data_IF_907316209960
#
_entry.id   IF_907316209960
#
_cell.length_a   1.000
_cell.length_b   1.000
_cell.length_c   1.000
_cell.angle_alpha   90.00
_cell.angle_beta   90.00
_cell.angle_gamma   90.00
#
_symmetry.space_group_name_H-M   'P 1'
#
loop_
_entity.id
_entity.type
_entity.pdbx_description
1 polymer ?
#
# COMPACT_ATOMS: atom_id res chain seq x y z
N UNK A 1 11.86 -3.84 -24.61
CA UNK A 1 12.77 -4.03 -23.62
C UNK A 1 13.01 -2.68 -23.28
N UNK A 2 12.74 -2.82 -21.84
CA UNK A 2 13.59 -1.80 -20.94
C UNK A 2 14.22 -2.69 -19.61
N UNK A 3 15.49 -2.23 -19.76
CA UNK A 3 16.26 -3.09 -18.90
C UNK A 3 15.57 -2.85 -17.34
N UNK A 4 16.08 -3.80 -16.52
CA UNK A 4 15.75 -4.36 -15.54
C UNK A 4 17.14 -3.01 -14.28
N UNK A 5 16.19 -1.68 -13.99
CA UNK A 5 17.03 -1.28 -13.03
C UNK A 5 17.03 -1.81 -11.35
N UNK A 6 17.97 -1.88 -11.58
CA UNK A 6 18.93 -3.01 -10.27
C UNK A 6 17.96 -2.41 -8.75
N UNK A 7 17.85 -3.62 -8.24
CA UNK A 7 17.39 -3.18 -6.97
C UNK A 7 18.42 -2.19 -6.30
N UNK A 8 19.48 -2.06 -6.16
CA UNK A 8 20.62 -1.31 -5.60
C UNK A 8 20.51 0.13 -6.23
N UNK A 9 20.13 0.25 -7.74
CA UNK A 9 20.08 1.34 -8.01
C UNK A 9 18.80 2.38 -7.56
N UNK A 10 17.99 1.67 -7.15
CA UNK A 10 16.82 2.37 -6.68
C UNK A 10 16.55 2.90 -5.53
N UNK A 11 17.52 1.30 -4.87
CA UNK A 11 18.17 1.92 -3.59
C UNK A 11 19.29 3.09 -3.03
N UNK A 12 20.18 3.74 -3.90
CA UNK A 12 20.54 4.78 -4.05
C UNK A 12 19.74 5.75 -4.35
N UNK A 13 18.37 5.74 -5.10
CA UNK A 13 18.17 7.01 -5.37
C UNK A 13 17.24 7.23 -4.19
N UNK A 14 16.77 6.48 -3.41
CA UNK A 14 15.99 6.43 -1.69
C UNK A 14 16.87 6.75 -0.71
N UNK A 15 17.97 6.62 -0.69
CA UNK A 15 18.95 6.98 0.16
C UNK A 15 19.31 8.81 0.00
N UNK A 16 19.19 8.49 -0.83
CA UNK A 16 19.33 9.94 -1.32
C UNK A 16 18.15 11.33 -1.40
N UNK A 17 17.05 10.50 -1.31
CA UNK A 17 15.70 11.49 -1.18
C UNK A 17 14.99 11.05 0.17
N UNK A 18 15.64 11.18 0.80
CA UNK A 18 15.96 11.07 2.80
C UNK A 18 15.48 9.39 3.47
N UNK A 19 15.41 8.72 2.48
CA UNK A 19 14.79 7.16 3.10
C UNK A 19 13.64 6.36 3.61
N UNK A 20 12.94 7.50 3.12
CA UNK A 20 11.45 7.17 3.07
C UNK A 20 11.36 6.12 2.78
N UNK A 21 10.72 4.55 3.20
CA UNK A 21 10.09 3.83 2.10
C UNK A 21 9.00 4.27 1.45
N UNK A 22 8.07 5.24 1.97
CA UNK A 22 6.99 4.77 0.96
C UNK A 22 7.52 5.92 -0.32
N UNK A 23 8.58 6.85 -0.36
CA UNK A 23 9.04 7.11 -1.94
C UNK A 23 9.91 5.81 -2.62
N UNK A 24 10.35 5.11 -2.05
CA UNK A 24 10.76 3.84 -2.84
C UNK A 24 9.67 3.06 -3.10
N UNK A 25 8.77 2.72 -2.54
CA UNK A 25 7.37 2.18 -2.75
C UNK A 25 6.82 2.92 -4.12
N UNK A 26 6.54 4.37 -3.71
CA UNK A 26 6.50 5.24 -5.07
C UNK A 26 6.72 5.36 -6.54
N UNK A 27 8.53 5.34 -6.11
CA UNK A 27 8.94 5.75 -7.39
C UNK A 27 8.85 4.02 -8.17
N UNK A 28 9.16 2.75 -7.75
CA UNK A 28 9.47 1.13 -7.79
C UNK A 28 7.86 1.33 -9.05
N UNK A 29 6.09 1.76 -7.77
CA UNK A 29 4.77 1.40 -8.77
C UNK A 29 5.30 2.18 -9.60
N UNK A 30 5.42 3.66 -9.89
CA UNK A 30 5.12 4.53 -11.16
C UNK A 30 6.20 4.31 -12.01
N UNK A 31 7.37 3.88 -11.94
CA UNK A 31 8.20 3.22 -13.01
C UNK A 31 7.56 2.23 -13.67
N UNK A 32 6.99 1.29 -13.17
CA UNK A 32 6.15 0.17 -13.35
C UNK A 32 5.01 0.18 -13.78
N UNK A 33 4.07 1.44 -13.78
CA UNK A 33 2.87 1.51 -14.27
C UNK A 33 3.10 2.80 -15.07
N UNK A 34 3.99 2.95 -15.28
CA UNK A 34 4.41 3.92 -16.76
C UNK A 34 3.93 3.40 -18.11
N UNK A 35 3.16 4.15 -18.72
CA UNK A 35 2.66 3.30 -19.71
C UNK A 35 1.03 3.34 -19.46
N UNK A 36 0.77 3.19 -18.42
CA UNK A 36 -0.24 3.21 -17.85
C UNK A 36 -1.50 4.38 -17.92
N UNK A 37 -2.79 4.74 -17.63
CA UNK A 37 -3.31 5.50 -16.52
C UNK A 37 -3.36 5.95 -15.45
N UNK A 38 -2.49 5.02 -14.75
CA UNK A 38 -2.51 4.54 -13.51
C UNK A 38 -1.42 5.36 -12.86
N UNK A 39 -1.66 6.29 -11.49
CA UNK A 39 -0.51 7.03 -11.27
C UNK A 39 -0.38 6.50 -9.91
N UNK A 40 0.91 6.36 -8.95
CA UNK A 40 0.87 6.87 -7.01
C UNK A 40 1.00 8.14 -7.05
N UNK A 41 0.29 8.59 -5.88
CA UNK A 41 0.16 9.85 -5.31
C UNK A 41 0.49 9.56 -3.52
N UNK A 42 1.22 10.67 -2.81
CA UNK A 42 1.16 10.49 -1.78
C UNK A 42 -0.35 11.24 -1.34
N UNK A 43 -1.17 10.00 -0.12
CA UNK A 43 -2.01 10.65 0.27
C UNK A 43 -1.87 11.43 1.74
N UNK A 44 -0.72 11.60 2.58
CA UNK A 44 -0.64 11.80 3.80
C UNK A 44 -1.43 13.53 4.10
N UNK A 45 -1.44 14.54 2.61
CA UNK A 45 -1.42 15.93 2.94
C UNK A 45 -3.23 16.14 2.42
N UNK A 46 -4.04 15.78 3.51
CA UNK A 46 -5.53 15.89 3.49
C UNK A 46 -5.60 17.44 2.29
N UNK A 47 -5.18 18.14 2.69
CA UNK A 47 -5.33 19.56 2.12
C UNK A 47 -4.36 19.63 0.39
N UNK A 48 -3.81 18.87 0.23
CA UNK A 48 -2.89 18.34 -1.09
C UNK A 48 -3.56 17.78 -1.92
N UNK A 49 -4.80 16.74 -1.41
CA UNK A 49 -5.41 15.91 -2.02
C UNK A 49 -6.57 16.92 -2.33
N UNK A 50 -7.23 17.59 -1.56
CA UNK A 50 -8.28 18.59 -1.61
C UNK A 50 -8.40 19.36 -3.15
N UNK A 51 -6.92 20.12 -2.56
CA UNK A 51 -6.68 21.28 -3.75
C UNK A 51 -6.11 20.75 -4.90
N UNK A 52 -6.26 19.64 -5.09
CA UNK A 52 -6.09 18.79 -6.11
C UNK A 52 -7.15 18.25 -6.99
N UNK A 53 -7.95 17.62 -6.10
CA UNK A 53 -9.30 16.64 -6.58
C UNK A 53 -10.10 16.92 -5.84
N UNK A 54 -11.23 17.39 -5.45
CA UNK A 54 -12.49 17.54 -4.75
C UNK A 54 -12.91 15.98 -4.50
N UNK A 55 -13.31 15.93 -5.76
CA UNK A 55 -13.89 14.26 -6.09
C UNK A 55 -12.98 13.43 -5.68
N UNK A 56 -11.66 13.25 -5.28
CA UNK A 56 -10.72 12.13 -4.90
C UNK A 56 -10.52 12.23 -3.08
N UNK A 57 -10.86 14.18 -2.68
CA UNK A 57 -10.90 13.96 -1.18
C UNK A 57 -12.23 13.59 -1.05
N UNK A 58 -13.86 13.17 -1.61
CA UNK A 58 -14.44 13.11 -1.37
C UNK A 58 -14.37 11.22 -1.24
N UNK A 59 -14.03 10.69 -2.05
CA UNK A 59 -13.59 8.93 -1.73
C UNK A 59 -13.13 8.19 -1.24
N UNK A 60 -11.64 9.36 -0.59
CA UNK A 60 -11.07 8.67 0.19
C UNK A 60 -11.49 9.02 1.36
N UNK A 61 -11.86 10.78 2.03
CA UNK A 61 -12.36 10.98 3.24
C UNK A 61 -13.76 9.78 3.70
N UNK A 62 -13.70 9.46 5.00
CA UNK A 62 -15.08 9.07 5.22
C UNK A 62 -16.06 9.36 6.44
N UNK A 63 -16.90 9.32 6.19
CA UNK A 63 -17.88 9.66 6.76
C UNK A 63 -18.45 9.92 7.85
N UNK A 64 -18.07 10.88 8.94
CA UNK A 64 -18.76 10.70 10.13
C UNK A 64 -19.92 10.72 10.68
N UNK A 65 -20.32 9.96 11.11
CA UNK A 65 -22.35 10.00 11.50
C UNK A 65 -22.31 10.39 12.50
N UNK A 66 -21.85 10.79 13.52
CA UNK A 66 -22.12 11.84 14.88
C UNK A 66 -21.56 12.63 15.50
N UNK A 67 -20.37 13.74 14.44
CA UNK A 67 -20.07 14.87 14.46
C UNK A 67 -20.81 15.71 14.12
N UNK A 68 -21.19 16.85 15.03
CA UNK A 68 -21.24 18.39 14.78
C UNK A 68 -20.50 19.06 14.44
N UNK A 69 -19.32 19.06 14.42
CA UNK A 69 -18.35 20.34 13.79
C UNK A 69 -17.73 19.67 12.21
N UNK A 70 -17.35 18.01 12.10
CA UNK A 70 -16.97 17.54 11.00
C UNK A 70 -18.02 16.56 10.30
N UNK A 71 -17.71 16.89 9.19
CA UNK A 71 -18.77 15.32 8.38
C UNK A 71 -17.81 14.49 7.83
N UNK A 72 -16.58 14.06 8.26
CA UNK A 72 -15.70 13.51 7.53
C UNK A 72 -14.57 13.44 8.47
N UNK A 73 -13.89 12.32 8.30
CA UNK A 73 -12.02 12.05 8.64
C UNK A 73 -11.57 11.61 7.56
N UNK A 74 -10.32 12.37 7.86
CA UNK A 74 -9.08 11.75 6.99
C UNK A 74 -8.06 10.77 7.35
N UNK A 75 -7.98 9.17 6.67
CA UNK A 75 -7.66 7.66 7.13
C UNK A 75 -5.81 8.31 7.29
N UNK A 76 -5.31 6.96 7.56
CA UNK A 76 -3.78 7.14 7.85
C UNK A 76 -3.45 6.57 6.20
N UNK A 77 -3.28 7.57 5.31
CA UNK A 77 -3.78 6.92 4.30
C UNK A 77 -1.84 7.83 3.39
N UNK A 78 -1.09 6.56 3.24
CA UNK A 78 0.36 6.88 2.88
C UNK A 78 0.53 7.29 1.44
N UNK A 79 0.06 6.18 0.94
CA UNK A 79 0.27 6.50 -0.97
C UNK A 79 -1.46 5.83 -1.53
N UNK A 80 -1.48 6.64 -2.93
CA UNK A 80 -2.93 5.58 -2.98
C UNK A 80 -2.48 5.81 -4.39
N UNK A 81 -2.78 4.88 -5.52
CA UNK A 81 -3.06 4.43 -7.05
C UNK A 81 -3.96 5.14 -7.25
N UNK A 82 -4.34 5.82 -8.19
CA UNK A 82 -5.56 6.39 -8.77
C UNK A 82 -5.72 6.38 -10.33
N UNK A 83 -6.65 6.53 -10.90
CA UNK A 83 -6.56 6.31 -12.28
C UNK A 83 -8.15 7.04 -12.73
N UNK A 84 -7.32 8.19 -13.70
CA UNK A 84 -8.63 9.55 -13.65
C UNK A 84 -9.14 10.14 -12.18
N UNK A 85 -8.75 10.08 -11.26
CA UNK A 85 -8.89 10.64 -10.21
C UNK A 85 -10.41 9.47 -9.31
N UNK A 86 -10.17 8.40 -9.52
CA UNK A 86 -10.89 7.45 -9.13
C UNK A 86 -9.66 6.62 -8.35
N UNK A 87 -9.77 6.68 -7.36
CA UNK A 87 -8.83 5.87 -6.14
C UNK A 87 -9.00 4.32 -6.51
N UNK A 88 -8.74 3.62 -6.71
CA UNK A 88 -8.23 2.05 -6.50
C UNK A 88 -7.76 1.47 -5.72
N UNK A 89 -6.54 1.51 -5.42
CA UNK A 89 -6.26 1.26 -3.82
C UNK A 89 -5.09 1.99 -2.82
N UNK A 90 -5.64 1.96 -1.18
CA UNK A 90 -4.62 3.06 -0.58
C UNK A 90 -3.73 2.07 -0.27
N UNK A 91 -2.24 2.22 -0.27
CA UNK A 91 -1.36 1.49 -0.26
C UNK A 91 -0.19 2.41 1.15
N UNK A 92 -0.66 1.13 2.60
CA UNK A 92 -0.22 1.42 3.39
C UNK A 92 1.26 1.48 3.52
N UNK A 93 2.35 1.93 4.27
CA UNK A 93 3.88 2.02 3.95
C UNK A 93 3.90 1.58 5.13
N UNK A 94 4.93 0.89 5.79
CA UNK A 94 5.31 0.48 6.92
C UNK A 94 6.66 -0.43 7.18
N UNK A 95 7.43 0.53 7.30
CA UNK A 95 8.81 -0.10 8.01
C UNK A 95 8.56 -1.86 9.05
N UNK A 96 7.88 -1.63 9.86
CA UNK A 96 7.96 -2.46 11.12
C UNK A 96 6.17 -2.53 11.18
N UNK A 97 5.62 -3.77 11.37
CA UNK A 97 4.02 -3.63 12.08
C UNK A 97 4.09 -3.31 13.35
N UNK A 98 4.76 -4.08 14.56
CA UNK A 98 4.04 -3.24 15.94
C UNK A 98 2.57 -2.77 16.11
N UNK A 99 2.38 -1.39 16.93
CA UNK A 99 1.17 -1.22 16.87
C UNK A 99 0.81 -0.40 16.00
N UNK A 100 1.37 -0.35 14.92
CA UNK A 100 1.11 0.41 13.49
C UNK A 100 -0.01 -0.37 12.43
N UNK A 101 0.56 -1.95 12.88
CA UNK A 101 -0.38 -2.86 12.17
C UNK A 101 -1.78 -2.66 12.11
N UNK A 102 -1.84 -2.58 13.71
CA UNK A 102 -3.56 -2.84 14.15
C UNK A 102 -4.13 -0.97 13.55
N UNK A 103 -4.00 -0.38 13.67
CA UNK A 103 -4.31 1.36 12.72
C UNK A 103 -4.62 0.76 11.24
N UNK A 104 -3.94 0.00 10.39
CA UNK A 104 -3.57 -0.23 8.64
C UNK A 104 -5.10 -0.93 9.15
N UNK A 105 -5.25 -2.10 9.83
CA UNK A 105 -6.49 -3.05 9.70
C UNK A 105 -7.44 -2.18 9.88
N UNK A 106 -8.05 -1.63 11.14
CA UNK A 106 -8.56 -0.67 11.02
C UNK A 106 -9.19 0.28 10.16
N UNK A 107 -8.24 0.96 9.24
CA UNK A 107 -8.82 2.04 8.34
C UNK A 107 -8.80 0.88 6.95
N UNK A 108 -8.25 -0.34 6.58
CA UNK A 108 -8.73 -1.61 5.57
C UNK A 108 -10.26 -1.92 6.01
N UNK A 109 -10.78 -2.47 7.04
CA UNK A 109 -12.27 -2.45 7.54
C UNK A 109 -12.97 -1.12 6.90
N UNK A 110 -12.88 -0.38 7.05
CA UNK A 110 -13.30 0.52 6.95
C UNK A 110 -13.89 1.15 5.75
N UNK A 111 -12.62 1.38 4.75
CA UNK A 111 -12.57 1.22 2.94
C UNK A 111 -13.41 0.00 2.72
N UNK A 112 -13.11 -1.38 3.16
CA UNK A 112 -13.89 -2.25 2.87
C UNK A 112 -15.65 -2.33 2.80
N UNK A 113 -16.02 -1.71 4.35
CA UNK A 113 -17.12 -1.51 4.33
C UNK A 113 -17.96 -0.52 3.80
N UNK A 114 -16.93 0.59 3.21
CA UNK A 114 -17.97 1.93 2.74
C UNK A 114 -17.93 2.00 1.50
N UNK A 115 -16.56 1.48 0.93
CA UNK A 115 -16.08 1.95 -0.40
C UNK A 115 -16.01 0.76 -1.38
N UNK A 116 -15.45 0.52 -2.86
CA UNK A 116 -14.67 -0.38 -3.27
C UNK A 116 -13.00 -0.15 -3.30
N UNK A 117 -12.69 0.66 -2.54
CA UNK A 117 -11.48 0.91 -2.61
C UNK A 117 -10.57 -0.01 -1.82
N UNK A 118 -8.92 -0.68 -2.61
CA UNK A 118 -8.43 -1.96 -1.85
C UNK A 118 -7.57 -1.23 -1.06
N UNK A 119 -7.42 -2.26 -0.03
CA UNK A 119 -6.25 -1.68 0.57
C UNK A 119 -5.37 -2.48 0.94
N UNK A 120 -3.90 -2.28 0.78
CA UNK A 120 -2.76 -2.95 0.93
C UNK A 120 -1.72 -2.68 2.08
N UNK A 121 -0.85 -3.91 2.10
CA UNK A 121 0.63 -3.18 2.96
C UNK A 121 1.55 -3.43 2.35
N UNK A 122 2.63 -2.50 1.81
CA UNK A 122 3.76 -2.59 1.63
C UNK A 122 4.85 -2.26 2.59
N UNK A 123 5.80 -3.10 2.72
CA UNK A 123 6.54 -3.53 3.91
C UNK A 123 8.30 -4.16 3.91
N UNK A 124 9.23 -3.84 3.95
CA UNK A 124 10.05 -4.50 3.57
C UNK A 124 10.67 -5.46 4.76
N UNK A 125 9.63 -5.76 5.67
CA UNK A 125 9.86 -6.78 6.81
C UNK A 125 11.15 -6.30 7.73
N UNK A 126 11.32 -5.06 8.07
CA UNK A 126 12.31 -4.70 8.79
C UNK A 126 12.12 -5.70 9.94
N UNK A 127 11.80 -6.77 10.64
CA UNK A 127 11.97 -7.87 11.41
C UNK A 127 11.54 -7.34 12.85
N UNK A 128 11.45 -8.13 13.63
CA UNK A 128 11.24 -8.04 15.34
C UNK A 128 11.93 -7.45 16.27
N UNK A 129 12.64 -6.66 15.79
CA UNK A 129 13.75 -5.42 16.28
C UNK A 129 14.63 -5.97 17.26
N UNK A 130 14.73 -7.76 17.40
CA UNK A 130 16.08 -8.10 17.85
C UNK A 130 17.37 -8.48 17.52
N UNK A 131 18.41 -8.61 18.54
CA UNK A 131 19.91 -8.60 17.50
C UNK A 131 20.28 -9.37 16.13
N UNK A 132 19.05 -10.30 16.27
CA UNK A 132 19.27 -11.18 14.69
C UNK A 132 17.65 -11.00 13.88
N UNK A 133 17.97 -10.68 12.71
CA UNK A 133 16.45 -10.21 11.65
C UNK A 133 15.56 -11.60 12.29
N UNK A 134 14.30 -11.79 12.04
CA UNK A 134 13.34 -12.53 12.37
C UNK A 134 12.39 -11.80 12.02
N UNK A 135 11.67 -12.20 10.49
CA UNK A 135 10.42 -11.95 9.76
C UNK A 135 9.39 -11.73 10.67
N UNK A 136 8.38 -10.39 10.62
CA UNK A 136 6.73 -10.18 11.25
C UNK A 136 6.08 -11.25 10.97
N UNK A 137 6.28 -11.73 9.67
CA UNK A 137 4.85 -12.36 9.06
C UNK A 137 4.96 -14.14 9.34
N UNK A 138 6.10 -14.88 9.83
CA UNK A 138 6.57 -16.16 9.54
C UNK A 138 6.28 -16.94 8.00
N UNK A 139 6.32 -18.13 8.11
CA UNK A 139 5.73 -18.49 6.97
C UNK A 139 4.12 -19.19 6.29
N UNK A 140 4.04 -19.64 5.46
CA UNK A 140 2.49 -19.84 5.08
C UNK A 140 2.10 -20.97 5.87
N UNK A 141 2.84 -21.98 6.33
CA UNK A 141 3.03 -23.02 7.10
C UNK A 141 2.85 -22.81 8.70
N UNK A 142 3.84 -21.68 9.37
CA UNK A 142 3.63 -21.32 10.60
C UNK A 142 3.72 -20.12 10.03
N UNK A 143 2.61 -19.45 10.12
CA UNK A 143 1.61 -17.98 10.43
C UNK A 143 1.66 -17.78 11.43
N UNK A 144 2.43 -15.93 12.04
CA UNK A 144 2.23 -15.08 12.38
C UNK A 144 0.53 -14.49 13.19
N UNK A 145 0.33 -14.03 14.11
CA UNK A 145 -0.64 -13.27 14.27
C UNK A 145 -1.00 -12.03 13.16
N UNK A 146 0.15 -11.98 12.79
CA UNK A 146 0.30 -10.55 12.00
C UNK A 146 -0.19 -10.81 10.69
N UNK A 147 0.85 -12.41 10.20
CA UNK A 147 0.41 -12.67 8.93
C UNK A 147 -1.57 -13.67 8.65
N UNK A 148 -1.77 -13.83 9.82
CA UNK A 148 -3.46 -14.38 10.07
C UNK A 148 -4.79 -13.02 9.98
N UNK A 149 -4.26 -12.31 10.94
CA UNK A 149 -5.03 -10.53 10.66
C UNK A 149 -4.81 -10.13 9.18
N UNK A 150 -4.00 -10.05 8.65
CA UNK A 150 -3.53 -9.86 6.85
C UNK A 150 -4.59 -10.50 6.26
N UNK A 151 -4.51 -11.68 6.01
CA UNK A 151 -5.11 -12.40 5.69
C UNK A 151 -6.90 -12.07 5.47
N UNK A 152 -7.10 -11.86 7.04
CA UNK A 152 -8.76 -11.79 7.32
C UNK A 152 -9.25 -10.33 6.55
N UNK A 153 -8.19 -9.13 6.63
CA UNK A 153 -8.48 -7.93 6.34
C UNK A 153 -7.69 -6.76 5.69
N UNK A 154 -7.19 -7.53 4.60
CA UNK A 154 -6.27 -6.55 3.82
C UNK A 154 -6.29 -7.24 2.50
N UNK A 155 -6.25 -6.47 1.30
CA UNK A 155 -6.22 -7.46 0.02
C UNK A 155 -4.83 -7.60 -0.36
N UNK A 156 -3.99 -7.51 0.10
CA UNK A 156 -2.01 -7.73 0.28
C UNK A 156 -1.65 -7.51 1.05
N UNK A 157 -0.36 -8.13 1.25
CA UNK A 157 0.74 -7.61 1.88
C UNK A 157 2.20 -7.74 0.65
N UNK A 158 2.72 -6.70 0.85
CA UNK A 158 3.33 -6.62 -0.70
C UNK A 158 5.20 -6.20 -0.01
N UNK A 159 6.35 -7.33 -0.21
CA UNK A 159 7.16 -7.24 0.18
C UNK A 159 8.21 -7.16 -0.67
N UNK A 160 9.52 -6.31 -0.02
CA UNK A 160 10.51 -6.58 -0.51
C UNK A 160 11.84 -6.20 0.47
N UNK A 161 12.61 -7.14 1.04
CA UNK A 161 13.48 -7.12 1.66
C UNK A 161 14.64 -6.30 1.58
N UNK A 162 14.62 -5.06 1.84
CA UNK A 162 16.09 -4.07 1.28
C UNK A 162 16.87 -3.95 2.48
N UNK A 163 18.06 -3.79 2.35
CA UNK A 163 19.33 -3.86 3.48
C UNK A 163 19.14 -2.88 4.20
N UNK A 164 18.93 -2.14 3.86
CA UNK A 164 19.05 -0.70 4.48
C UNK A 164 17.85 -0.78 5.54
N UNK A 165 16.84 -1.12 5.70
CA UNK A 165 15.20 -1.14 6.32
C UNK A 165 14.86 -2.34 7.37
N UNK A 166 16.08 -3.84 6.30
CA UNK A 166 16.47 -5.16 7.47
C UNK A 166 17.60 -5.17 8.34
N UNK A 167 17.49 -4.31 9.34
CA UNK A 167 18.99 -4.34 10.40
C UNK A 167 19.14 -5.89 10.69
N UNK A 168 20.18 -6.55 10.34
CA UNK A 168 20.64 -7.49 10.74
C UNK A 168 20.27 -8.91 9.69
N UNK A 169 19.53 -8.82 8.92
CA UNK A 169 19.04 -9.84 7.58
C UNK A 169 20.27 -10.46 7.54
N UNK A 170 20.66 -11.98 7.95
CA UNK A 170 21.89 -12.52 6.80
C UNK A 170 21.68 -12.66 5.41
N UNK A 171 22.61 -13.30 4.32
CA UNK A 171 22.05 -13.91 3.02
C UNK A 171 21.59 -14.87 2.75
N UNK A 172 20.61 -15.26 2.15
CA UNK A 172 19.89 -16.70 2.52
C UNK A 172 18.37 -16.21 3.27
N UNK A 173 17.90 -15.37 4.21
CA UNK A 173 17.15 -15.11 5.14
C UNK A 173 16.27 -13.89 4.04
N UNK A 174 14.96 -14.36 4.37
CA UNK A 174 13.83 -13.19 3.70
C UNK A 174 12.39 -13.57 4.42
N UNK A 175 11.68 -13.19 4.11
CA UNK A 175 9.85 -13.10 4.54
C UNK A 175 9.51 -14.15 3.15
N UNK A 176 9.12 -14.79 4.27
CA UNK A 176 8.39 -16.33 4.12
C UNK A 176 6.80 -15.78 2.96
N UNK A 177 7.17 -16.14 1.61
CA UNK A 177 6.20 -16.02 0.92
C UNK A 177 5.23 -16.44 0.39
N UNK A 178 3.72 -16.11 -0.04
CA UNK A 178 2.50 -17.41 -0.23
C UNK A 178 1.40 -16.27 0.36
N UNK A 179 0.24 -16.92 0.12
CA UNK A 179 -1.03 -16.73 0.16
C UNK A 179 -1.00 -14.81 0.51
N UNK A 180 -1.36 -14.13 1.21
CA UNK A 180 -1.59 -12.41 1.19
C UNK A 180 -0.27 -12.27 1.19
N UNK A 181 0.70 -12.71 1.38
CA UNK A 181 2.39 -12.39 1.61
C UNK A 181 2.95 -11.98 0.18
N UNK A 182 3.14 -11.44 -0.52
CA UNK A 182 3.70 -11.19 -2.01
C UNK A 182 4.87 -10.24 -1.99
N UNK A 183 5.37 -10.85 -3.47
CA UNK A 183 7.03 -10.01 -3.50
C UNK A 183 6.13 -8.32 -4.01
N UNK A 184 7.11 -7.58 -3.49
CA UNK A 184 6.29 -6.03 -4.02
C UNK A 184 6.09 -5.85 -5.39
N UNK A 185 7.32 -6.65 -6.52
CA UNK A 185 7.05 -6.43 -7.87
C UNK A 185 5.99 -6.82 -8.41
N UNK A 186 5.32 -7.48 -7.32
CA UNK A 186 3.77 -8.09 -7.76
C UNK A 186 2.36 -7.26 -7.94
N UNK A 187 2.67 -6.20 -6.76
CA UNK A 187 1.24 -5.14 -6.74
C UNK A 187 1.26 -4.31 -8.30
N UNK A 188 2.21 -3.76 -9.01
CA UNK A 188 1.44 -3.31 -10.36
C UNK A 188 0.70 -4.38 -10.83
N UNK A 189 0.81 -5.72 -11.10
CA UNK A 189 -0.28 -6.28 -11.95
C UNK A 189 -1.44 -6.13 -11.16
N UNK A 190 -1.70 -6.22 -9.97
CA UNK A 190 -2.50 -6.39 -9.29
C UNK A 190 -3.85 -4.59 -9.15
N UNK A 191 -2.73 -3.78 -9.34
CA UNK A 191 -3.03 -2.46 -9.26
C UNK A 191 -3.93 -2.42 -10.68
N UNK A 192 -3.57 -3.17 -11.63
CA UNK A 192 -3.65 -2.65 -13.29
C UNK A 192 -5.41 -3.95 -12.77
N UNK A 193 -5.20 -4.60 -12.63
CA UNK A 193 -6.59 -5.70 -12.39
C UNK A 193 -7.70 -5.16 -11.56
N UNK A 194 -6.90 -4.36 -10.65
CA UNK A 194 -8.27 -3.38 -9.93
C UNK A 194 -8.61 -2.59 -10.38
N UNK A 195 -7.36 -1.52 -11.47
CA UNK A 195 -8.09 -0.67 -12.11
C UNK A 195 -9.34 -0.64 -13.24
N UNK A 196 -9.16 -2.59 -13.19
CA UNK A 196 -10.09 -2.98 -14.93
C UNK A 196 -11.10 -3.02 -14.15
N UNK A 197 -11.38 -3.45 -13.13
CA UNK A 197 -12.54 -4.01 -12.12
C UNK A 197 -13.37 -2.49 -11.68
N UNK A 198 -12.94 -1.27 -11.31
CA UNK A 198 -13.16 -0.43 -10.91
C UNK A 198 -13.58 0.37 -12.00
N UNK A 199 -13.18 0.81 -13.35
CA UNK A 199 -13.60 1.08 -14.47
C UNK A 199 -14.77 0.33 -15.28
N UNK A 200 -15.10 -0.97 -15.16
CA UNK A 200 -16.38 -1.25 -15.88
C UNK A 200 -17.25 -1.14 -14.54
N UNK A 201 -16.95 -0.77 -13.07
CA UNK A 201 -18.46 -0.20 -12.55
C UNK A 201 -18.99 0.75 -12.81
N UNK A 202 -17.86 2.25 -12.89
CA UNK A 202 -18.16 3.27 -12.90
C UNK A 202 -18.95 3.25 -14.30
N UNK A 203 -18.66 2.67 -15.48
CA UNK A 203 -19.01 2.84 -16.86
C UNK A 203 -20.65 2.54 -16.97
N UNK A 204 -21.08 1.16 -16.20
CA UNK A 204 -22.08 0.47 -16.01
C UNK A 204 -23.27 1.53 -15.14
N UNK A 205 -22.55 2.08 -14.07
CA UNK A 205 -23.07 3.45 -13.60
C UNK A 205 -23.92 4.44 -14.15
N UNK A 206 -22.60 5.00 -15.27
CA UNK A 206 -22.76 6.03 -16.06
C UNK A 206 -24.22 5.56 -17.30
N UNK A 207 -24.15 4.43 -17.64
CA UNK A 207 -25.51 3.77 -18.52
C UNK A 207 -26.81 3.86 -17.98
N UNK A 208 -27.35 4.22 -16.23
CA UNK A 208 -28.51 3.55 -15.70
C UNK A 208 -28.74 4.97 -14.79
N UNK A 209 -28.60 5.96 -15.41
CA UNK A 209 -28.76 7.39 -15.55
C UNK A 209 -29.56 7.81 -16.34
#
# INVERSE_FOLDING_TARGET
>A
MAEEETVRERQSRVVRSGGKWEEYVKLCLNEKLKGTDIEVIYGKAENAIKERSQTLWEFLSLPLKASMIRDSVWGDIDLVAVKNEIPIVVISCKTSLHGRFTETLFWSLLYRMLSRIKVVLATPDGGRGGEEWKSEWGTPDEPTKDRLLAESYLHGVYVENVEVWCKNIKPGQGTGLGGIVRPLSGLPKEIIKWAEETSEIYSHRKKKV
#
